data_IF_235701523697
#
_entry.id   IF_235701523697
#
_cell.length_a   1.000
_cell.length_b   1.000
_cell.length_c   1.000
_cell.angle_alpha   90.00
_cell.angle_beta   90.00
_cell.angle_gamma   90.00
#
_symmetry.space_group_name_H-M   'P 1'
#
loop_
_entity.id
_entity.type
_entity.pdbx_description
1 polymer ?
#
# COMPACT_ATOMS: atom_id res chain seq x y z
N UNK A 1 -10.43 1.12 18.81
CA UNK A 1 -11.36 0.07 17.88
C UNK A 1 -11.65 0.54 16.27
N UNK A 2 -11.52 0.26 15.65
CA UNK A 2 -11.57 0.48 13.92
C UNK A 2 -13.15 0.31 14.06
N UNK A 3 -13.85 1.00 13.31
CA UNK A 3 -15.26 0.64 13.19
C UNK A 3 -15.13 0.03 11.98
N UNK A 4 -16.22 -0.95 12.04
CA UNK A 4 -16.30 -1.51 10.77
C UNK A 4 -17.17 -1.06 9.31
N UNK A 5 -17.11 -1.68 8.18
CA UNK A 5 -17.73 -0.95 6.84
C UNK A 5 -19.65 -0.40 7.45
N UNK A 6 -19.30 0.39 7.12
CA UNK A 6 -20.70 1.08 7.45
C UNK A 6 -22.34 0.41 6.83
N UNK A 7 -21.98 0.50 5.85
CA UNK A 7 -23.33 -0.78 4.40
C UNK A 7 -22.51 -2.10 4.35
N UNK A 8 -22.62 -3.08 5.41
CA UNK A 8 -22.39 -4.73 5.31
C UNK A 8 -22.84 -4.92 3.80
N UNK A 9 -23.72 -4.94 3.76
CA UNK A 9 -24.16 -5.46 2.02
C UNK A 9 -22.86 -4.84 0.68
N UNK A 10 -22.56 -3.85 1.17
CA UNK A 10 -21.29 -3.17 0.14
C UNK A 10 -19.76 -3.90 0.69
N UNK A 11 -19.87 -4.62 1.74
CA UNK A 11 -18.45 -5.13 2.42
C UNK A 11 -18.03 -6.09 1.24
N UNK A 12 -16.80 -5.69 1.05
CA UNK A 12 -16.24 -7.00 -0.34
C UNK A 12 -15.68 -8.06 0.65
N UNK A 13 -15.25 -9.21 0.30
CA UNK A 13 -15.18 -10.43 0.89
C UNK A 13 -13.39 -10.89 0.67
N UNK A 14 -12.81 -11.36 1.82
CA UNK A 14 -11.33 -11.34 1.90
C UNK A 14 -10.77 -11.88 0.30
N UNK A 15 -11.27 -12.83 -0.41
CA UNK A 15 -10.60 -12.70 -2.01
C UNK A 15 -10.58 -11.52 -2.14
N UNK A 16 -11.40 -10.93 -2.51
CA UNK A 16 -11.32 -9.82 -3.82
C UNK A 16 -10.49 -8.30 -2.63
N UNK A 17 -10.39 -8.86 -1.46
CA UNK A 17 -9.34 -7.40 -0.58
C UNK A 17 -8.13 -8.06 -0.91
N UNK A 18 -7.54 -9.03 -1.16
CA UNK A 18 -6.98 -9.74 -1.43
C UNK A 18 -6.24 -9.46 -2.46
N UNK A 19 -6.86 -9.51 -3.79
CA UNK A 19 -6.91 -9.56 -4.85
C UNK A 19 -6.58 -8.04 -5.55
N UNK A 20 -7.42 -7.09 -4.93
CA UNK A 20 -6.92 -5.83 -5.05
C UNK A 20 -5.35 -5.18 -4.47
N UNK A 21 -5.29 -5.75 -3.14
CA UNK A 21 -3.56 -5.64 -2.44
C UNK A 21 -2.64 -5.97 -3.56
N UNK A 22 -3.23 -7.16 -4.19
CA UNK A 22 -1.96 -7.70 -5.19
C UNK A 22 -1.93 -6.97 -6.44
N UNK A 23 -2.76 -6.43 -7.24
CA UNK A 23 -2.80 -5.91 -8.39
C UNK A 23 -2.79 -4.49 -8.43
N UNK A 24 -3.01 -4.07 -7.54
CA UNK A 24 -2.53 -2.40 -7.61
C UNK A 24 -0.93 -2.17 -7.68
N UNK A 25 -0.44 -1.22 -8.68
CA UNK A 25 0.89 -0.71 -8.90
C UNK A 25 1.09 0.29 -7.12
N UNK A 26 -0.27 1.25 -6.99
CA UNK A 26 -0.12 2.11 -6.08
C UNK A 26 -1.35 2.25 -5.03
N UNK A 27 -0.70 2.68 -3.85
CA UNK A 27 -1.93 2.95 -3.13
C UNK A 27 -1.97 4.66 -2.08
N UNK A 28 -2.76 4.84 -1.49
CA UNK A 28 -2.69 5.97 -0.90
C UNK A 28 -1.61 5.79 0.46
N UNK A 29 -0.76 5.90 0.76
CA UNK A 29 -0.12 6.00 2.79
C UNK A 29 -0.73 7.12 3.46
N UNK A 30 -1.15 7.09 4.18
CA UNK A 30 -1.25 8.19 4.69
C UNK A 30 -0.97 8.32 6.54
N UNK A 31 -0.26 9.20 6.85
CA UNK A 31 0.52 9.49 7.85
C UNK A 31 0.04 10.68 8.61
N UNK A 32 0.40 10.50 9.94
CA UNK A 32 0.36 12.00 10.85
C UNK A 32 1.39 12.79 10.11
N UNK A 33 0.72 14.01 9.72
CA UNK A 33 2.18 14.95 9.43
C UNK A 33 2.65 15.75 10.27
N UNK A 34 3.14 16.85 9.56
CA UNK A 34 3.16 18.36 10.50
C UNK A 34 2.26 19.40 10.55
N UNK A 35 2.05 19.95 12.13
CA UNK A 35 1.47 20.88 12.90
C UNK A 35 -0.30 20.03 12.67
N UNK A 36 -0.38 18.88 12.78
CA UNK A 36 -1.51 18.32 13.20
C UNK A 36 -2.35 17.80 11.94
N UNK A 37 -1.44 18.63 11.02
CA UNK A 37 -2.09 17.67 9.28
C UNK A 37 -2.17 16.78 9.21
N UNK A 38 -3.07 15.73 8.57
CA UNK A 38 -2.88 14.46 7.80
C UNK A 38 -1.83 14.77 6.73
N UNK A 39 -1.06 13.44 6.66
CA UNK A 39 -0.14 13.56 5.41
C UNK A 39 -0.51 12.62 4.35
N UNK A 40 -1.16 12.33 2.96
CA UNK A 40 -0.93 11.55 2.51
C UNK A 40 -0.36 11.69 0.93
N UNK A 41 0.09 10.12 0.38
CA UNK A 41 1.05 10.27 -0.47
C UNK A 41 0.53 9.25 -1.27
N UNK A 42 0.74 9.41 -2.96
CA UNK A 42 0.52 8.10 -3.91
C UNK A 42 2.17 7.36 -3.29
N UNK A 43 2.52 6.02 -3.51
CA UNK A 43 3.20 5.48 -3.04
C UNK A 43 3.31 3.48 -3.97
N UNK A 44 4.44 3.15 -4.47
CA UNK A 44 4.71 2.10 -4.88
C UNK A 44 4.39 0.72 -3.64
N UNK A 45 4.17 -0.32 -3.70
CA UNK A 45 4.14 -0.78 -2.58
C UNK A 45 4.13 -2.32 -3.03
N UNK A 46 4.31 -3.42 -2.12
CA UNK A 46 4.42 -4.73 -2.21
C UNK A 46 3.52 -5.40 -0.82
N UNK A 47 2.47 -6.18 -1.58
CA UNK A 47 1.74 -6.78 -0.27
C UNK A 47 1.85 -8.39 -0.40
N UNK A 48 2.34 -8.49 0.74
CA UNK A 48 3.13 -10.42 1.01
C UNK A 48 1.54 -10.74 1.68
N UNK A 49 0.57 -11.67 1.37
CA UNK A 49 -0.27 -12.17 1.77
C UNK A 49 0.30 -13.27 2.37
N UNK A 50 0.97 -13.93 3.21
CA UNK A 50 1.50 -14.77 3.74
C UNK A 50 1.81 -14.73 5.32
N UNK A 51 2.73 -13.39 4.67
CA UNK A 51 3.13 -12.93 5.81
C UNK A 51 1.91 -11.70 6.28
N UNK A 52 0.91 -11.44 5.64
CA UNK A 52 -0.21 -10.37 5.83
C UNK A 52 0.46 -8.33 6.44
N UNK A 53 1.62 -8.21 5.47
CA UNK A 53 2.37 -7.39 5.38
C UNK A 53 2.84 -6.76 4.19
N UNK A 54 2.66 -5.34 4.41
CA UNK A 54 2.44 -4.58 3.24
C UNK A 54 4.36 -3.89 3.62
N UNK A 55 4.50 -3.84 2.57
CA UNK A 55 6.08 -2.83 1.85
C UNK A 55 6.28 -1.92 1.18
N UNK A 56 6.79 -0.86 1.43
CA UNK A 56 6.98 0.53 0.58
C UNK A 56 8.18 0.84 0.21
N UNK A 57 8.67 1.27 -0.62
CA UNK A 57 10.20 1.90 -1.07
C UNK A 57 10.16 3.41 -1.45
N UNK A 58 11.51 3.82 -0.36
CA UNK A 58 11.02 5.18 -0.44
C UNK A 58 12.58 5.94 -0.08
N UNK A 59 12.76 6.82 -0.02
CA UNK A 59 13.88 7.34 0.32
C UNK A 59 14.46 7.82 1.68
N UNK A 60 15.84 7.11 2.69
CA UNK A 60 15.94 7.30 3.45
C UNK A 60 15.79 8.29 4.70
N UNK A 61 15.09 9.56 3.66
CA UNK A 61 15.28 10.78 4.70
C UNK A 61 14.16 11.42 3.47
N UNK A 62 13.74 12.69 4.57
CA UNK A 62 12.40 13.26 3.54
C UNK A 62 10.99 13.31 4.48
N UNK A 63 10.06 13.93 4.66
CA UNK A 63 8.61 14.41 5.51
C UNK A 63 8.23 12.92 5.52
N UNK A 64 7.68 11.70 5.01
CA UNK A 64 7.93 10.18 4.96
C UNK A 64 8.44 9.93 6.41
N UNK A 65 9.33 9.95 6.04
CA UNK A 65 10.29 9.02 7.50
C UNK A 65 10.25 9.91 9.07
N UNK A 66 10.30 11.74 8.63
CA UNK A 66 9.94 12.22 9.60
C UNK A 66 9.05 12.14 10.64
N UNK A 67 7.55 11.83 9.59
CA UNK A 67 6.07 11.73 10.44
C UNK A 67 5.96 10.16 10.69
N UNK A 68 6.89 9.08 10.17
CA UNK A 68 6.95 8.15 10.85
C UNK A 68 7.73 8.14 12.39
N UNK A 69 8.31 8.61 12.44
CA UNK A 69 9.33 8.74 13.76
C UNK A 69 8.53 9.39 15.01
N UNK A 70 7.42 10.39 14.09
CA UNK A 70 6.76 10.81 15.38
C UNK A 70 5.80 10.08 15.80
N UNK A 71 5.17 9.38 14.90
CA UNK A 71 4.01 8.39 15.07
C UNK A 71 3.83 7.39 14.28
N UNK A 72 4.30 6.38 14.54
CA UNK A 72 3.96 4.74 13.50
C UNK A 72 2.47 4.62 12.71
N UNK A 73 1.63 5.02 13.38
CA UNK A 73 0.38 4.57 12.99
C UNK A 73 -0.06 5.26 11.50
N UNK A 74 -0.23 4.32 10.59
CA UNK A 74 -0.53 5.13 9.23
C UNK A 74 -2.10 4.02 8.98
N UNK A 75 -2.76 4.82 7.68
CA UNK A 75 -3.32 4.27 7.07
C UNK A 75 -3.00 4.17 5.87
N UNK A 76 -3.58 3.00 4.70
CA UNK A 76 -3.28 2.76 3.20
C UNK A 76 -4.09 2.27 2.73
N UNK A 77 -4.83 2.72 1.99
CA UNK A 77 -6.03 2.73 1.19
C UNK A 77 -5.52 2.24 -0.54
N UNK A 78 -6.25 1.33 -1.06
CA UNK A 78 -6.28 1.26 -2.82
C UNK A 78 -7.51 0.82 -3.32
N UNK A 79 -7.76 1.23 -4.69
CA UNK A 79 -9.15 0.94 -4.87
C UNK A 79 -8.70 0.52 -6.55
N UNK A 80 -10.05 -0.29 -7.30
CA UNK A 80 -10.16 -0.44 -8.34
C UNK A 80 -11.86 -1.08 -8.36
N UNK A 81 -11.72 -1.53 -10.02
CA UNK A 81 -12.73 -2.49 -10.36
C UNK A 81 -13.26 -1.43 -10.33
N UNK A 82 -13.00 -0.13 -11.18
CA UNK A 82 -14.27 0.82 -11.12
C UNK A 82 -15.14 0.46 -12.45
N UNK A 83 -16.51 0.95 -12.29
CA UNK A 83 -17.71 0.42 -13.73
C UNK A 83 -18.69 1.55 -13.57
N UNK A 84 -18.96 1.91 -14.20
CA UNK A 84 -20.70 3.02 -14.47
C UNK A 84 -21.86 1.63 -14.89
N UNK A 85 -22.52 2.12 -13.88
CA UNK A 85 -23.85 1.07 -14.43
C UNK A 85 -24.51 1.95 -15.61
N UNK A 86 -24.12 1.88 -16.86
CA UNK A 86 -25.06 2.19 -17.73
C UNK A 86 -26.44 1.96 -18.49
N UNK A 87 -27.02 0.66 -17.69
CA UNK A 87 -28.37 -0.10 -17.46
C UNK A 87 -29.34 0.57 -17.07
N UNK A 88 -28.97 1.16 -15.76
CA UNK A 88 -30.23 1.38 -14.94
C UNK A 88 -30.12 2.97 -14.67
N UNK A 89 -29.03 2.92 -13.72
CA UNK A 89 -28.55 3.85 -12.77
C UNK A 89 -27.52 4.88 -13.10
N UNK A 90 -27.03 5.13 -14.05
CA UNK A 90 -25.36 5.31 -14.33
C UNK A 90 -24.67 5.54 -12.80
N UNK A 91 -24.88 4.80 -12.38
CA UNK A 91 -24.65 4.89 -10.94
C UNK A 91 -22.75 4.29 -10.75
N UNK A 92 -22.20 5.26 -10.10
CA UNK A 92 -20.34 4.89 -10.41
C UNK A 92 -20.23 3.86 -8.96
N UNK A 93 -19.55 2.78 -9.65
CA UNK A 93 -19.11 1.54 -8.67
C UNK A 93 -17.38 1.25 -8.42
N UNK A 94 -17.23 1.14 -7.36
CA UNK A 94 -15.42 0.87 -7.22
C UNK A 94 -15.57 0.36 -5.71
N UNK A 95 -14.74 -0.63 -5.81
CA UNK A 95 -13.74 -1.29 -4.49
C UNK A 95 -12.44 -0.42 -4.18
N UNK A 96 -12.80 -0.63 -2.63
CA UNK A 96 -12.01 -0.26 -1.99
C UNK A 96 -11.55 -0.60 -0.47
N UNK A 97 -10.21 -0.78 -0.43
CA UNK A 97 -9.48 -1.38 0.84
C UNK A 97 -8.77 -0.38 1.91
N UNK A 98 -9.37 -0.26 3.32
CA UNK A 98 -8.33 0.82 3.85
C UNK A 98 -7.41 -0.01 4.48
N UNK A 99 -6.51 0.24 4.77
CA UNK A 99 -5.70 -0.91 5.96
C UNK A 99 -5.37 0.36 7.44
N UNK A 100 -5.74 -0.39 8.16
CA UNK A 100 -4.76 0.40 9.42
C UNK A 100 -4.08 -0.12 9.96
N UNK A 101 -2.46 0.17 10.52
CA UNK A 101 -1.95 -0.24 10.92
C UNK A 101 -0.72 0.80 11.38
N UNK A 102 0.79 -0.20 11.92
CA UNK A 102 1.80 0.52 12.10
C UNK A 102 3.42 0.35 10.92
N UNK A 103 3.63 1.46 10.48
CA UNK A 103 4.59 1.24 9.73
C UNK A 103 6.16 1.59 10.50
N UNK A 104 7.16 0.82 10.00
CA UNK A 104 8.56 1.11 10.54
C UNK A 104 9.40 0.79 9.42
N UNK A 105 10.13 1.51 9.71
CA UNK A 105 12.06 1.56 8.50
C UNK A 105 12.40 0.18 9.28
N UNK A 106 12.54 -0.04 7.77
CA UNK A 106 13.71 -1.36 8.07
C UNK A 106 15.04 -1.04 8.25
N UNK A 107 15.61 -2.10 8.74
CA UNK A 107 17.19 -1.75 8.99
C UNK A 107 18.00 -2.29 7.93
N UNK A 108 19.10 -1.78 7.28
CA UNK A 108 20.29 -2.48 6.13
C UNK A 108 20.62 -4.00 6.87
N UNK A 109 20.61 -4.75 5.89
CA UNK A 109 21.01 -6.12 6.36
C UNK A 109 19.76 -7.04 5.45
N UNK A 110 20.14 -8.50 5.41
CA UNK A 110 19.69 -9.26 4.71
C UNK A 110 18.10 -9.21 3.77
N UNK A 111 17.42 -9.38 5.45
CA UNK A 111 15.79 -8.59 5.26
C UNK A 111 15.42 -7.35 4.20
N UNK A 112 15.79 -6.62 4.49
CA UNK A 112 15.76 -5.56 3.76
C UNK A 112 15.97 -5.62 2.18
N UNK A 113 17.13 -6.66 1.44
CA UNK A 113 17.41 -6.66 0.74
C UNK A 113 16.46 -7.63 -0.05
N UNK A 114 15.91 -8.94 0.39
CA UNK A 114 15.04 -9.73 -0.06
C UNK A 114 13.82 -9.27 -0.17
N UNK A 115 13.49 -8.06 0.88
CA UNK A 115 12.07 -7.36 0.82
C UNK A 115 12.31 -6.71 -0.45
N UNK A 116 13.44 -6.01 -0.65
CA UNK A 116 13.94 -4.85 -2.02
C UNK A 116 13.58 -6.09 -3.29
N UNK A 117 14.18 -7.07 -3.37
CA UNK A 117 14.19 -7.94 -4.35
C UNK A 117 12.52 -7.88 -4.79
N UNK A 118 11.48 -8.79 -3.62
CA UNK A 118 10.31 -9.32 -3.74
C UNK A 118 9.82 -7.69 -4.58
N UNK A 119 9.80 -6.92 -4.03
CA UNK A 119 9.16 -5.50 -4.16
C UNK A 119 9.77 -5.30 -5.81
N UNK A 120 10.95 -5.66 -5.90
CA UNK A 120 10.73 -4.60 -7.28
C UNK A 120 9.95 -5.81 -8.44
N UNK A 121 10.16 -7.45 -7.95
CA UNK A 121 9.85 -8.54 -8.99
C UNK A 121 8.10 -7.74 -9.23
N UNK A 122 7.50 -6.85 -8.28
CA UNK A 122 6.09 -6.77 -8.92
C UNK A 122 6.12 -5.78 -10.22
N UNK A 123 7.37 -4.92 -10.36
CA UNK A 123 7.42 -3.64 -11.30
C UNK A 123 7.93 -3.76 -12.68
N UNK A 124 9.10 -4.93 -12.38
CA UNK A 124 10.04 -5.47 -13.37
C UNK A 124 10.17 -7.17 -14.06
N UNK A 125 10.40 -6.83 -15.20
CA UNK A 125 9.96 -7.99 -15.86
C UNK A 125 10.74 -9.51 -15.59
N UNK A 126 12.30 -9.31 -15.02
CA UNK A 126 13.34 -10.21 -14.94
C UNK A 126 13.80 -10.14 -13.74
N UNK A 127 14.07 -10.82 -12.91
CA UNK A 127 15.35 -10.94 -12.05
C UNK A 127 15.96 -10.79 -12.07
N UNK A 128 16.41 -10.89 -13.36
CA UNK A 128 18.17 -9.98 -13.70
C UNK A 128 17.57 -8.69 -13.99
N UNK A 129 16.91 -8.12 -14.36
CA UNK A 129 16.16 -6.64 -14.29
C UNK A 129 16.34 -6.01 -12.79
N UNK A 130 15.62 -6.66 -12.22
CA UNK A 130 15.71 -6.33 -10.67
C UNK A 130 17.45 -6.69 -9.50
N UNK A 131 18.11 -7.46 -9.65
CA UNK A 131 19.33 -7.63 -9.42
C UNK A 131 20.13 -6.44 -9.92
N UNK A 132 20.21 -5.99 -11.43
CA UNK A 132 20.70 -5.33 -11.72
C UNK A 132 20.28 -3.33 -11.16
N UNK A 133 19.01 -3.45 -10.94
CA UNK A 133 18.65 -2.24 -10.57
C UNK A 133 19.22 -2.39 -8.82
N UNK A 134 19.15 -2.57 -7.83
CA UNK A 134 19.47 -3.32 -6.34
C UNK A 134 20.91 -2.51 -6.84
N UNK A 135 21.37 -3.59 -7.24
CA UNK A 135 22.97 -3.13 -7.10
C UNK A 135 23.83 -1.61 -7.41
N UNK A 136 22.37 -1.15 -8.26
CA UNK A 136 23.03 0.19 -8.54
C UNK A 136 21.84 1.43 -7.65
N UNK A 137 21.31 0.81 -6.87
CA UNK A 137 20.30 1.89 -5.93
C UNK A 137 20.97 2.63 -4.74
#
# INVERSE_FOLDING_TARGET
MFKPVRKKINEIDRAVTEALLQSNRRGILAMNGDNGYPYAIPINYFYDSLAQKIYFHGAKAGHKVEALKTSDKVCFTVYGNERIDESESWAPYVQSVVVFGRCRLLEAGSESIDRLKEFAMKYYPSEQLVDKNIAHA
#
